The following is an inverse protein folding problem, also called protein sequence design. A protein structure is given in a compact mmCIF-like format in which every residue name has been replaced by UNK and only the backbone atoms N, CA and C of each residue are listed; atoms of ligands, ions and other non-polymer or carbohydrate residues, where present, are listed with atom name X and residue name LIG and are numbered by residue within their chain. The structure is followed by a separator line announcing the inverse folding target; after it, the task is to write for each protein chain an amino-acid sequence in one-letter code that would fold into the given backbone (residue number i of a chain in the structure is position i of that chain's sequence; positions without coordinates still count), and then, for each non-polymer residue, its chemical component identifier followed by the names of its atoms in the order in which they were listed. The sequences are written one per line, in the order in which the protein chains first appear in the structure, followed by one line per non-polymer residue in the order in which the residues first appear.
data_IF_415923425792
#
_entry.id   IF_415923425792
#
_cell.length_a   1.000
_cell.length_b   1.000
_cell.length_c   1.000
_cell.angle_alpha   90.00
_cell.angle_beta   90.00
_cell.angle_gamma   90.00
#
_symmetry.space_group_name_H-M   'P 1'
#
loop_
_entity.id
_entity.type
_entity.pdbx_description
1 polymer ?
#
# COMPACT_ATOMS: atom_id res chain seq x y z
N UNK A 1 -13.95 -8.07 -6.82
CA UNK A 1 -12.49 -8.03 -6.47
C UNK A 1 -12.06 -6.74 -6.05
N UNK A 2 -11.65 -5.61 -5.35
CA UNK A 2 -11.65 -4.33 -5.26
C UNK A 2 -9.84 -4.78 -5.45
N UNK A 3 -10.00 -3.43 -6.49
CA UNK A 3 -8.55 -3.58 -7.28
C UNK A 3 -7.70 -2.94 -6.21
N UNK A 4 -7.31 -2.83 -5.21
CA UNK A 4 -6.55 -2.49 -4.25
C UNK A 4 -4.70 -2.24 -4.74
N UNK A 5 -4.58 -2.11 -6.14
CA UNK A 5 -3.70 -1.84 -6.82
C UNK A 5 -3.48 -0.51 -7.15
N UNK A 6 -4.26 0.57 -7.17
CA UNK A 6 -4.33 1.47 -7.55
C UNK A 6 -4.52 2.79 -6.32
N UNK A 7 -4.17 3.41 -6.31
CA UNK A 7 -3.89 4.84 -5.36
C UNK A 7 -5.28 5.61 -5.15
N UNK A 8 -5.88 5.08 -4.57
CA UNK A 8 -6.72 6.18 -4.17
C UNK A 8 -7.06 7.65 -4.77
N UNK A 9 -5.72 8.37 -4.67
CA UNK A 9 -5.28 9.63 -4.29
C UNK A 9 -5.52 10.24 -6.09
N UNK A 10 -4.64 9.44 -6.59
CA UNK A 10 -3.83 9.93 -7.82
C UNK A 10 -4.30 9.04 -8.79
N UNK A 11 -4.55 7.80 -8.54
CA UNK A 11 -4.54 6.13 -9.75
C UNK A 11 -3.61 5.79 -10.52
N UNK A 12 -2.47 5.81 -9.78
CA UNK A 12 -1.36 5.66 -9.42
C UNK A 12 -0.93 4.08 -8.92
N UNK A 13 -0.25 2.92 -9.66
CA UNK A 13 -0.11 1.89 -8.71
C UNK A 13 -0.34 2.44 -7.47
N UNK A 14 -0.32 1.39 -6.24
CA UNK A 14 -0.51 1.77 -4.86
C UNK A 14 0.66 0.16 -4.92
N UNK A 15 1.50 0.96 -4.09
CA UNK A 15 2.13 -0.28 -3.46
C UNK A 15 2.11 -0.68 -2.20
N UNK A 16 1.14 -0.11 -2.01
CA UNK A 16 0.60 -1.12 -0.47
C UNK A 16 -0.62 -0.23 0.33
N UNK A 17 -1.15 -1.15 1.14
CA UNK A 17 -2.41 -0.27 1.68
C UNK A 17 -2.16 0.15 3.30
N UNK A 18 -2.54 1.68 3.21
CA UNK A 18 -2.41 2.26 4.70
C UNK A 18 -4.05 2.32 5.37
N UNK A 19 -3.96 2.07 6.85
CA UNK A 19 -5.31 1.89 7.30
C UNK A 19 -5.09 2.83 8.48
N UNK A 20 -5.75 3.81 8.70
CA UNK A 20 -5.70 4.75 9.34
C UNK A 20 -6.57 5.37 10.57
N UNK A 21 -6.62 3.79 11.14
CA UNK A 21 -7.94 3.63 12.45
C UNK A 21 -8.81 2.94 11.73
N UNK A 22 -10.54 3.85 11.49
CA UNK A 22 -11.11 3.04 10.78
C UNK A 22 -11.29 3.37 9.17
N UNK A 23 -10.21 4.33 8.33
CA UNK A 23 -9.91 4.00 7.43
C UNK A 23 -8.94 3.30 6.65
N UNK A 24 -9.52 2.64 5.52
CA UNK A 24 -8.40 2.30 4.77
C UNK A 24 -7.99 2.73 2.94
N UNK A 25 -7.32 2.92 2.78
CA UNK A 25 -6.90 3.61 1.56
C UNK A 25 -5.41 2.64 0.83
N UNK A 26 -5.81 2.47 -0.73
CA UNK A 26 -4.21 2.04 -1.27
C UNK A 26 -4.15 3.17 -2.06
N UNK A 27 -2.65 3.60 -1.55
CA UNK A 27 -1.33 4.70 -1.68
C UNK A 27 -0.12 4.34 -2.58
N UNK A 28 -0.27 5.08 -3.62
CA UNK A 28 1.38 5.00 -4.13
C UNK A 28 2.66 5.54 -3.60
N UNK A 29 3.43 5.44 -3.94
CA UNK A 29 5.11 5.98 -3.00
C UNK A 29 4.45 7.25 -2.73
N UNK A 30 4.14 8.42 -3.24
CA UNK A 30 4.35 9.78 -3.88
C UNK A 30 3.09 10.24 -2.27
N UNK A 31 1.80 9.54 -2.27
CA UNK A 31 1.45 9.45 -1.20
C UNK A 31 1.12 8.43 -0.32
N UNK A 32 1.94 7.82 0.46
CA UNK A 32 2.10 6.64 0.76
C UNK A 32 2.77 7.41 2.37
N UNK A 33 2.70 7.04 3.15
CA UNK A 33 3.18 7.78 4.64
C UNK A 33 4.63 7.13 4.82
N UNK A 34 5.47 8.13 4.93
CA UNK A 34 7.10 8.12 5.02
C UNK A 34 7.59 6.36 5.38
N UNK A 35 6.80 6.25 6.76
CA UNK A 35 6.70 4.59 7.71
C UNK A 35 6.48 3.64 6.72
N UNK A 36 6.06 3.72 5.95
CA UNK A 36 5.31 2.70 4.46
C UNK A 36 6.56 3.08 3.76
N UNK A 37 7.06 3.75 2.79
CA UNK A 37 8.22 4.03 2.16
C UNK A 37 9.73 3.28 3.01
N UNK A 38 9.59 2.68 4.51
CA UNK A 38 10.44 2.46 4.73
C UNK A 38 10.73 0.93 5.21
N UNK A 39 9.45 0.08 4.63
CA UNK A 39 9.02 -1.01 5.00
C UNK A 39 9.62 -1.94 3.62
N UNK A 40 10.08 -3.02 3.75
CA UNK A 40 9.90 -4.18 2.85
C UNK A 40 8.97 -4.08 2.00
N UNK A 41 9.04 -5.12 0.72
CA UNK A 41 7.92 -5.26 -0.19
C UNK A 41 7.57 -6.48 0.29
N UNK A 42 6.10 -6.46 0.62
CA UNK A 42 5.41 -7.63 1.59
C UNK A 42 5.81 -7.60 2.93
N UNK A 43 6.18 -6.51 3.65
CA UNK A 43 6.02 -6.35 5.05
C UNK A 43 5.19 -5.23 5.43
N UNK A 44 4.41 -5.98 6.56
CA UNK A 44 3.22 -4.76 7.22
C UNK A 44 3.95 -4.47 8.93
N UNK A 45 3.50 -2.91 8.78
CA UNK A 45 3.99 -2.33 10.24
C UNK A 45 2.67 -1.92 10.43
N UNK A 46 2.32 -2.09 11.91
CA UNK A 46 1.71 -1.79 13.15
C UNK A 46 1.88 -0.75 13.97
N UNK A 47 1.60 0.66 13.55
CA UNK A 47 1.79 1.56 15.04
C UNK A 47 0.86 2.15 15.84
N UNK A 48 0.47 1.36 16.89
CA UNK A 48 -0.69 2.01 17.51
C UNK A 48 -2.25 1.63 16.70
N UNK A 49 -2.77 2.51 16.52
CA UNK A 49 -4.03 2.24 16.02
C UNK A 49 -3.82 2.32 14.26
N UNK A 50 -2.30 2.83 14.07
CA UNK A 50 -2.36 2.40 12.43
C UNK A 50 -1.60 1.29 11.85
N UNK A 51 -2.06 0.79 10.87
CA UNK A 51 -1.56 -0.32 9.75
C UNK A 51 -1.01 -0.05 8.73
N UNK A 52 0.44 -0.43 7.91
CA UNK A 52 0.54 -0.04 6.87
C UNK A 52 1.06 -1.34 6.44
N UNK A 53 0.22 -1.61 5.29
CA UNK A 53 0.93 -3.21 4.60
C UNK A 53 1.50 -2.91 2.79
N UNK A 54 3.07 -2.71 2.83
CA UNK A 54 3.31 -3.34 1.61
C UNK A 54 3.17 -4.37 0.54
N UNK A 55 2.91 -3.85 -0.58
CA UNK A 55 2.59 -5.35 -1.26
C UNK A 55 4.05 -6.10 -1.74
N UNK A 56 4.08 -7.32 -1.94
CA UNK A 56 5.16 -8.15 -2.48
C UNK A 56 5.18 -7.43 -3.58
N UNK A 57 6.60 -7.45 -4.11
CA UNK A 57 7.06 -7.11 -5.48
C UNK A 57 6.55 -8.16 -6.66
N UNK A 58 6.17 -9.10 -6.20
CA UNK A 58 5.74 -10.25 -7.51
C UNK A 58 4.37 -10.01 -7.47
N UNK A 59 3.17 -8.92 -6.61
CA UNK A 59 1.98 -8.59 -7.09
C UNK A 59 2.06 -7.18 -7.47
N UNK A 60 3.39 -6.41 -7.74
CA UNK A 60 3.44 -4.80 -8.38
C UNK A 60 3.75 -5.22 -9.69
N UNK A 61 4.65 -6.17 -9.90
CA UNK A 61 4.86 -6.73 -11.09
C UNK A 61 3.75 -7.33 -11.87
N UNK A 62 3.11 -6.45 -12.57
CA UNK A 62 1.85 -7.11 -13.44
C UNK A 62 2.25 -8.00 -14.73
N UNK A 63 2.74 -8.85 -14.23
CA UNK A 63 2.99 -9.80 -15.61
C UNK A 63 1.64 -10.84 -15.52
N UNK A 64 0.45 -10.35 -16.09
CA UNK A 64 -0.61 -11.09 -16.45
C UNK A 64 -0.15 -12.05 -17.52
N UNK A 65 0.40 -13.10 -17.18
CA UNK A 65 0.76 -14.24 -17.71
C UNK A 65 -0.61 -15.07 -18.35
#
# INVERSE_FOLDING_TARGET
MTDNTICCVCGKPAIGMQFLGCCASAVCEDHAERYMLSLAPGETLKSGSCTFVRYPLDEISGDKK
#
